data_IF_752481107398
#
_entry.id   IF_752481107398
#
_cell.length_a   1.000
_cell.length_b   1.000
_cell.length_c   1.000
_cell.angle_alpha   90.00
_cell.angle_beta   90.00
_cell.angle_gamma   90.00
#
_symmetry.space_group_name_H-M   'P 1'
#
loop_
_entity.id
_entity.type
_entity.pdbx_description
1 polymer ?
#
# COMPACT_ATOMS: atom_id res chain seq x y z
N UNK A 1 -5.70 15.98 -6.20
CA UNK A 1 -6.30 15.26 -7.01
C UNK A 1 -6.05 14.88 -8.34
N UNK A 2 -5.74 13.79 -9.02
CA UNK A 2 -6.37 13.91 -10.40
C UNK A 2 -7.81 13.80 -10.03
N UNK A 3 -8.38 14.78 -11.17
CA UNK A 3 -9.82 15.00 -11.60
C UNK A 3 -10.22 13.97 -12.29
N UNK A 4 -9.90 12.54 -12.01
CA UNK A 4 -11.24 11.68 -13.03
C UNK A 4 -12.06 12.14 -12.30
N UNK A 5 -13.32 11.95 -13.27
CA UNK A 5 -14.51 12.24 -12.68
C UNK A 5 -14.48 10.80 -12.73
N UNK A 6 -15.39 10.76 -11.23
CA UNK A 6 -16.05 9.18 -10.35
C UNK A 6 -16.82 8.87 -11.54
N UNK A 7 -15.79 7.57 -12.28
CA UNK A 7 -16.61 6.31 -13.02
C UNK A 7 -17.78 6.40 -12.90
N UNK A 8 -18.77 7.02 -13.88
CA UNK A 8 -20.28 6.87 -13.49
C UNK A 8 -20.69 5.59 -12.80
N UNK A 9 -21.67 5.75 -12.15
CA UNK A 9 -22.33 4.61 -11.86
C UNK A 9 -22.45 3.57 -12.94
N UNK A 10 -21.69 2.80 -13.04
CA UNK A 10 -22.17 1.55 -14.33
C UNK A 10 -23.09 0.31 -13.50
N UNK A 11 -24.36 1.27 -12.90
CA UNK A 11 -25.50 0.40 -13.21
C UNK A 11 -26.10 -0.30 -14.07
N UNK A 12 -25.75 0.27 -15.33
CA UNK A 12 -26.00 -0.25 -16.48
C UNK A 12 -25.18 -1.94 -16.23
N UNK A 13 -26.09 -2.76 -15.65
CA UNK A 13 -25.51 -4.03 -15.81
C UNK A 13 -26.58 -4.35 -17.21
N UNK A 14 -25.90 -4.68 -18.16
CA UNK A 14 -26.04 -5.22 -19.89
C UNK A 14 -26.34 -6.46 -18.66
N UNK A 15 -27.62 -6.94 -19.38
CA UNK A 15 -27.84 -8.55 -19.22
C UNK A 15 -26.97 -9.18 -19.88
N UNK A 16 -25.51 -9.40 -18.65
CA UNK A 16 -25.45 -10.86 -19.23
C UNK A 16 -26.08 -11.89 -18.14
N UNK A 17 -25.82 -13.15 -18.89
CA UNK A 17 -26.30 -13.92 -18.70
C UNK A 17 -26.13 -14.88 -17.50
N UNK A 18 -26.55 -15.96 -16.66
CA UNK A 18 -26.13 -16.08 -15.18
C UNK A 18 -24.37 -15.83 -14.98
N UNK A 19 -24.38 -15.70 -14.13
CA UNK A 19 -22.49 -15.42 -14.38
C UNK A 19 -21.79 -17.20 -13.69
N UNK A 20 -20.94 -17.77 -14.50
CA UNK A 20 -20.49 -19.12 -14.07
C UNK A 20 -19.67 -19.13 -12.88
N UNK A 21 -20.18 -19.39 -11.89
CA UNK A 21 -19.19 -19.63 -10.68
C UNK A 21 -18.61 -20.41 -10.52
N UNK A 22 -17.17 -20.62 -10.45
CA UNK A 22 -16.57 -21.12 -9.96
C UNK A 22 -15.61 -20.95 -8.58
N UNK A 23 -15.58 -22.36 -8.20
CA UNK A 23 -15.01 -22.47 -6.94
C UNK A 23 -13.60 -22.90 -7.39
N UNK A 24 -12.90 -22.48 -6.11
CA UNK A 24 -11.59 -22.91 -6.36
C UNK A 24 -11.07 -23.35 -4.40
N UNK A 25 -11.43 -25.12 -3.85
CA UNK A 25 -10.42 -25.03 -2.68
C UNK A 25 -9.98 -24.86 -2.11
N UNK A 26 -9.51 -24.32 -1.17
CA UNK A 26 -8.07 -23.87 -1.04
C UNK A 26 -8.24 -24.65 0.38
N UNK A 27 -7.16 -25.23 0.35
CA UNK A 27 -6.71 -26.77 1.63
C UNK A 27 -5.55 -25.87 2.19
N UNK A 28 -5.30 -26.94 3.61
CA UNK A 28 -4.71 -27.16 4.36
C UNK A 28 -3.09 -26.56 4.30
N UNK A 29 -2.29 -25.56 4.83
CA UNK A 29 -1.08 -25.20 4.43
C UNK A 29 -0.16 -26.60 4.13
N UNK A 30 -0.33 -27.63 4.60
CA UNK A 30 0.68 -28.32 4.29
C UNK A 30 0.21 -29.45 2.98
N UNK A 31 -0.73 -28.89 2.12
CA UNK A 31 -1.15 -29.42 0.81
C UNK A 31 -0.13 -28.65 -0.70
N UNK A 32 0.59 -26.87 0.43
CA UNK A 32 1.17 -26.56 -0.74
C UNK A 32 2.55 -26.71 -0.16
N UNK A 33 3.31 -27.74 0.62
CA UNK A 33 4.48 -27.84 0.86
C UNK A 33 5.36 -28.90 -0.35
N UNK A 34 5.17 -27.93 -1.49
CA UNK A 34 6.31 -28.26 -2.83
C UNK A 34 7.30 -27.64 -2.95
N UNK A 35 7.81 -28.03 -3.77
CA UNK A 35 9.06 -26.58 -4.34
C UNK A 35 8.22 -25.44 -4.68
N UNK A 36 9.09 -24.49 -3.90
CA UNK A 36 8.59 -22.71 -3.74
C UNK A 36 8.85 -22.94 -5.40
N UNK A 37 8.02 -21.71 -5.49
CA UNK A 37 7.63 -20.82 -6.94
C UNK A 37 8.52 -19.95 -7.37
N UNK A 38 9.34 -19.76 -8.06
CA UNK A 38 9.83 -18.71 -8.94
C UNK A 38 9.34 -17.44 -8.13
N UNK A 39 10.35 -16.87 -7.68
CA UNK A 39 9.77 -15.56 -6.88
C UNK A 39 11.01 -14.70 -7.43
N UNK A 40 10.95 -13.49 -8.47
CA UNK A 40 11.84 -12.93 -8.65
C UNK A 40 11.99 -11.52 -7.79
N UNK A 41 13.61 -11.55 -7.66
CA UNK A 41 13.81 -10.15 -6.88
C UNK A 41 13.16 -9.27 -7.49
N UNK A 42 12.22 -8.01 -6.25
CA UNK A 42 11.58 -7.30 -6.85
C UNK A 42 11.83 -6.11 -7.33
N UNK A 43 11.60 -5.33 -8.58
CA UNK A 43 12.25 -4.40 -8.98
C UNK A 43 11.75 -3.13 -8.81
N UNK A 44 12.14 -1.68 -8.02
CA UNK A 44 11.06 -0.29 -7.82
C UNK A 44 11.22 -0.37 -9.66
N UNK A 45 9.96 0.41 -10.22
CA UNK A 45 10.08 0.95 -10.88
C UNK A 45 9.76 2.78 -11.21
N UNK A 46 9.13 3.02 -10.24
CA UNK A 46 8.07 4.12 -9.83
C UNK A 46 8.57 3.86 -8.10
N UNK A 47 8.21 5.61 -7.68
CA UNK A 47 7.81 6.06 -6.43
C UNK A 47 6.78 7.30 -6.32
N UNK A 48 6.35 7.48 -5.27
CA UNK A 48 5.53 8.76 -4.65
C UNK A 48 5.07 8.98 -3.36
N UNK A 49 4.74 10.15 -3.29
CA UNK A 49 4.19 10.78 -2.27
C UNK A 49 2.70 11.22 -1.98
N UNK A 50 2.25 10.79 -0.92
CA UNK A 50 0.93 11.42 -0.83
C UNK A 50 0.93 12.38 0.67
N UNK A 51 0.66 13.65 0.22
CA UNK A 51 0.38 14.50 1.22
C UNK A 51 -0.33 14.75 2.11
N UNK A 52 -0.49 14.97 3.08
CA UNK A 52 -1.15 15.71 4.08
C UNK A 52 -2.84 16.24 4.19
N UNK A 53 -3.09 16.82 3.03
CA UNK A 53 -4.19 16.84 2.09
C UNK A 53 -4.55 15.35 1.20
N UNK A 54 -4.03 14.39 1.07
CA UNK A 54 -4.04 13.23 0.38
C UNK A 54 -3.90 13.95 -1.00
N UNK A 55 -2.93 14.55 -1.47
CA UNK A 55 -2.61 14.96 -3.02
C UNK A 55 -1.17 14.00 -3.27
N UNK A 56 -1.86 13.72 -4.41
CA UNK A 56 -0.67 12.49 -4.95
C UNK A 56 0.64 13.52 -5.43
N UNK A 57 1.96 13.33 -5.35
CA UNK A 57 3.56 14.22 -6.11
C UNK A 57 4.21 12.88 -6.00
N UNK A 58 4.49 12.94 -7.71
CA UNK A 58 5.31 11.89 -8.52
C UNK A 58 7.05 12.56 -7.99
N UNK A 59 7.36 12.43 -6.73
CA UNK A 59 8.62 12.88 -5.76
C UNK A 59 8.63 12.20 -4.23
N UNK A 60 9.91 12.27 -3.83
CA UNK A 60 9.69 11.83 -2.37
C UNK A 60 9.82 12.36 -1.21
N UNK A 61 9.45 13.44 -1.42
CA UNK A 61 8.84 14.82 -0.20
C UNK A 61 8.44 13.92 1.40
N UNK A 62 7.49 12.83 1.04
CA UNK A 62 7.01 11.84 2.19
C UNK A 62 7.89 10.82 2.55
N UNK A 63 8.94 10.59 1.76
CA UNK A 63 10.01 9.36 2.00
C UNK A 63 10.49 9.84 3.36
N UNK A 64 10.60 8.71 4.50
CA UNK A 64 11.30 9.26 5.53
C UNK A 64 12.37 8.27 5.85
N UNK A 65 13.08 8.72 6.92
CA UNK A 65 14.20 7.90 7.08
C UNK A 65 14.30 7.34 8.60
N UNK A 66 14.96 6.25 8.99
CA UNK A 66 14.95 5.54 10.05
C UNK A 66 15.76 5.94 11.05
N UNK A 67 15.28 6.52 12.16
CA UNK A 67 15.74 6.72 13.28
C UNK A 67 15.72 6.03 14.52
N UNK A 68 16.37 5.58 15.20
CA UNK A 68 16.27 4.76 16.16
C UNK A 68 15.08 5.39 17.37
N UNK A 69 14.33 4.43 18.09
CA UNK A 69 13.15 4.81 18.85
C UNK A 69 13.86 5.36 20.51
N UNK A 70 13.32 6.06 21.38
CA UNK A 70 13.77 5.88 22.51
C UNK A 70 11.92 5.33 22.93
N UNK A 71 12.31 4.61 24.11
CA UNK A 71 11.03 3.85 24.96
C UNK A 71 10.22 5.48 25.31
N UNK A 72 9.04 5.20 24.37
CA UNK A 72 8.25 6.20 24.61
C UNK A 72 6.66 5.96 24.88
N UNK A 73 5.97 6.32 25.60
CA UNK A 73 4.56 6.35 25.49
C UNK A 73 3.65 6.23 24.03
N UNK A 74 3.18 5.66 23.42
CA UNK A 74 2.64 5.13 22.16
C UNK A 74 1.13 6.04 22.39
N UNK A 75 0.83 6.00 23.53
CA UNK A 75 -0.66 7.22 23.43
C UNK A 75 -0.26 8.37 23.27
N UNK A 76 0.65 8.94 23.49
CA UNK A 76 0.75 10.61 23.03
C UNK A 76 0.33 10.87 21.39
N UNK A 77 -0.76 11.74 22.19
CA UNK A 77 -0.99 12.91 21.04
C UNK A 77 -2.46 11.89 20.16
N UNK A 78 -2.57 10.91 20.28
CA UNK A 78 -4.17 10.55 20.19
C UNK A 78 -5.19 10.96 20.16
N UNK A 79 -4.89 12.59 20.53
CA UNK A 79 -6.38 13.07 20.94
C UNK A 79 -6.26 14.20 19.57
N UNK A 80 -5.31 14.18 18.78
CA UNK A 80 -4.70 14.75 17.82
C UNK A 80 -4.57 14.03 16.56
N UNK A 81 -5.10 12.79 16.94
CA UNK A 81 -4.90 11.81 15.53
C UNK A 81 -5.65 11.85 13.82
N UNK A 82 -5.01 12.44 13.51
CA UNK A 82 -5.61 12.46 11.80
C UNK A 82 -5.67 11.06 10.88
N UNK A 83 -7.10 10.64 10.95
CA UNK A 83 -6.91 9.55 10.09
C UNK A 83 -7.67 9.77 8.81
N UNK A 84 -7.04 9.48 7.75
CA UNK A 84 -8.06 9.42 6.07
C UNK A 84 -9.03 8.90 6.46
N UNK A 85 -9.39 9.72 5.39
CA UNK A 85 -10.93 9.04 5.55
C UNK A 85 -11.79 7.87 4.62
N UNK A 86 -11.49 6.73 5.39
CA UNK A 86 -11.41 5.54 4.42
C UNK A 86 -12.98 5.00 3.77
N UNK A 87 -13.78 6.41 4.05
CA UNK A 87 -14.98 6.08 3.33
C UNK A 87 -15.10 6.85 1.18
N UNK A 88 -13.85 7.27 1.37
CA UNK A 88 -13.76 7.41 -0.15
C UNK A 88 -12.67 6.53 -1.27
N UNK A 89 -13.33 5.67 -1.64
CA UNK A 89 -12.77 4.68 -2.44
C UNK A 89 -11.68 5.13 -3.50
N UNK A 90 -10.37 4.49 -2.68
CA UNK A 90 -9.35 5.24 -3.63
C UNK A 90 -8.60 3.96 -4.73
N UNK A 91 -9.52 3.38 -4.60
CA UNK A 91 -9.20 1.77 -5.57
C UNK A 91 -7.86 1.55 -5.90
N UNK A 92 -7.74 1.73 -7.19
CA UNK A 92 -6.30 1.27 -7.91
C UNK A 92 -6.02 2.61 -8.10
N UNK A 93 -6.22 4.16 -8.00
CA UNK A 93 -6.28 5.47 -8.46
C UNK A 93 -5.25 5.64 -8.58
N UNK A 94 -4.79 5.81 -7.68
CA UNK A 94 -2.69 6.12 -7.35
C UNK A 94 -1.80 5.02 -7.89
N UNK A 95 -1.50 4.00 -7.73
CA UNK A 95 -1.81 2.92 -8.21
C UNK A 95 -1.45 3.33 -9.95
N UNK A 96 -2.30 3.33 -10.52
CA UNK A 96 -2.79 3.68 -11.67
C UNK A 96 -1.94 5.30 -12.38
N UNK A 97 -2.16 6.24 -11.51
CA UNK A 97 -0.91 6.96 -11.68
C UNK A 97 -0.22 7.05 -11.75
N UNK A 98 0.47 6.51 -10.80
CA UNK A 98 2.33 6.24 -10.62
C UNK A 98 2.46 4.86 -11.70
N UNK A 99 1.63 4.07 -12.26
CA UNK A 99 1.86 3.28 -13.74
C UNK A 99 1.87 4.13 -14.89
N UNK A 100 1.27 4.82 -15.02
CA UNK A 100 1.14 5.94 -16.25
C UNK A 100 2.62 6.80 -16.10
N UNK A 101 2.20 7.74 -14.86
CA UNK A 101 4.04 8.56 -14.42
C UNK A 101 5.01 7.52 -15.41
N UNK A 102 5.43 6.23 -15.04
CA UNK A 102 6.59 5.27 -14.74
C UNK A 102 6.28 5.17 -16.42
N UNK A 103 5.42 4.89 -17.18
CA UNK A 103 4.98 4.93 -18.65
C UNK A 103 5.66 6.45 -19.32
N UNK A 104 5.59 7.34 -19.13
CA UNK A 104 6.13 8.78 -19.52
C UNK A 104 7.44 9.15 -19.49
N UNK A 105 8.23 8.30 -18.53
CA UNK A 105 9.63 8.24 -18.12
C UNK A 105 10.64 7.49 -18.93
N UNK A 106 11.50 8.46 -19.97
CA UNK A 106 12.14 7.75 -20.87
C UNK A 106 13.03 6.50 -20.60
N UNK A 107 13.24 6.55 -19.04
CA UNK A 107 14.33 5.66 -18.61
C UNK A 107 14.10 4.55 -17.75
N UNK A 108 12.31 4.71 -18.08
CA UNK A 108 11.75 3.14 -17.36
C UNK A 108 11.62 2.47 -18.98
N UNK A 109 12.13 1.31 -19.16
CA UNK A 109 11.82 0.11 -20.10
C UNK A 109 10.48 0.11 -20.30
N UNK A 110 9.45 -0.23 -21.73
CA UNK A 110 8.31 -0.80 -21.82
C UNK A 110 8.06 -2.07 -21.19
N UNK A 111 8.49 -2.29 -21.18
CA UNK A 111 8.31 -3.98 -20.52
C UNK A 111 8.29 -3.62 -18.88
N UNK A 112 9.12 -3.24 -18.56
CA UNK A 112 8.93 -2.72 -17.20
C UNK A 112 7.76 -2.24 -16.58
N UNK A 113 6.73 -1.86 -17.17
CA UNK A 113 5.59 -1.37 -17.16
C UNK A 113 3.89 -2.23 -17.54
N UNK A 114 5.09 -3.50 -18.07
CA UNK A 114 3.75 -4.50 -18.17
C UNK A 114 3.55 -5.58 -17.57
N UNK A 115 2.37 -5.96 -17.19
CA UNK A 115 2.34 -6.96 -16.43
C UNK A 115 0.89 -8.06 -16.58
N UNK A 116 1.23 -9.24 -16.03
CA UNK A 116 0.03 -9.79 -16.24
C UNK A 116 -0.74 -9.80 -15.01
N UNK A 117 -0.36 -9.07 -13.80
CA UNK A 117 -1.05 -8.64 -12.76
C UNK A 117 -0.85 -7.52 -12.44
N UNK A 118 -1.45 -6.30 -12.02
CA UNK A 118 -1.71 -5.90 -11.43
C UNK A 118 -2.46 -4.92 -10.35
N UNK A 119 -1.80 -4.77 -9.13
CA UNK A 119 -3.03 -4.79 -7.46
C UNK A 119 -1.72 -4.25 -6.36
N UNK A 120 -2.53 -3.79 -5.14
CA UNK A 120 -1.95 -3.47 -4.25
C UNK A 120 -1.17 -5.06 -3.32
N UNK A 121 0.04 -4.33 -3.11
CA UNK A 121 0.54 -5.18 -2.28
C UNK A 121 -0.08 -6.55 -1.25
N UNK A 122 -0.52 -5.46 -0.16
CA UNK A 122 -1.71 -5.36 0.67
C UNK A 122 -2.73 -7.21 0.51
N UNK A 123 -3.07 -6.96 -1.20
CA UNK A 123 -3.75 -7.93 -1.95
C UNK A 123 -3.16 -9.19 -1.80
N UNK A 124 -1.85 -9.37 -2.35
CA UNK A 124 -1.44 -10.37 -2.24
C UNK A 124 -0.87 -10.61 -1.38
N UNK A 125 -0.31 -10.09 -0.62
CA UNK A 125 -0.30 -10.77 1.25
C UNK A 125 -2.02 -11.71 1.51
N UNK A 126 -2.82 -10.89 1.69
CA UNK A 126 -4.18 -11.63 1.69
C UNK A 126 -4.23 -12.85 1.36
N UNK A 127 -3.93 -12.85 -0.56
CA UNK A 127 -3.98 -14.20 -0.88
C UNK A 127 -2.65 -15.00 -0.86
N UNK A 128 -1.75 -14.78 -0.69
CA UNK A 128 -0.57 -15.97 0.15
C UNK A 128 -0.67 -15.71 1.51
N UNK A 129 -1.47 -15.62 2.33
CA UNK A 129 -1.54 -16.19 4.03
C UNK A 129 -3.32 -16.96 3.97
N UNK A 130 -4.05 -16.82 2.61
CA UNK A 130 -4.92 -17.30 2.58
C UNK A 130 -5.10 -18.81 3.41
N UNK A 131 -4.28 -19.56 2.64
CA UNK A 131 -4.12 -21.22 3.54
C UNK A 131 -3.67 -20.83 5.08
N UNK A 132 -3.79 -19.85 5.80
CA UNK A 132 -3.43 -19.37 7.19
C UNK A 132 -4.35 -18.82 8.04
N UNK A 133 -5.19 -17.95 7.41
CA UNK A 133 -6.09 -17.18 7.71
C UNK A 133 -7.40 -17.40 7.91
N UNK A 134 -7.91 -18.05 8.94
CA UNK A 134 -9.28 -19.16 9.24
C UNK A 134 -10.54 -17.65 9.71
N UNK A 135 -10.44 -16.24 10.02
CA UNK A 135 -11.66 -15.83 10.66
C UNK A 135 -11.48 -14.42 9.91
N UNK A 136 -10.57 -13.97 8.76
CA UNK A 136 -10.54 -12.73 7.90
C UNK A 136 -11.02 -13.24 6.58
N UNK A 137 -12.55 -12.89 6.69
CA UNK A 137 -12.96 -12.94 4.95
C UNK A 137 -12.18 -11.78 4.16
N UNK A 138 -12.40 -11.95 2.50
CA UNK A 138 -12.04 -10.87 1.54
C UNK A 138 -12.82 -11.19 0.60
N UNK A 139 -12.98 -9.99 -0.21
CA UNK A 139 -13.65 -10.18 -1.31
C UNK A 139 -12.37 -9.02 -2.54
N UNK A 140 -12.47 -9.81 -3.42
CA UNK A 140 -11.52 -8.81 -4.37
C UNK A 140 -12.51 -8.43 -5.76
N UNK A 141 -12.27 -7.53 -6.26
CA UNK A 141 -12.29 -7.35 -7.70
C UNK A 141 -11.61 -7.12 -8.65
N UNK A 142 -11.85 -8.06 -9.59
CA UNK A 142 -10.64 -8.82 -10.87
C UNK A 142 -11.45 -8.09 -12.30
N UNK A 143 -11.07 -7.05 -12.71
CA UNK A 143 -11.10 -6.58 -14.24
C UNK A 143 -9.92 -6.95 -15.06
N UNK A 144 -10.34 -7.33 -15.97
CA UNK A 144 -8.99 -7.81 -17.46
C UNK A 144 -9.17 -6.51 -18.44
N UNK A 145 -8.29 -6.09 -18.58
CA UNK A 145 -7.84 -4.60 -19.66
C UNK A 145 -6.96 -5.06 -20.41
N UNK A 146 -6.69 -5.24 -21.90
CA UNK A 146 -5.63 -5.47 -22.64
C UNK A 146 -4.94 -6.14 -22.31
N UNK A 147 -5.21 -7.67 -21.79
CA UNK A 147 -4.42 -8.75 -21.22
C UNK A 147 -4.14 -8.75 -19.59
N UNK A 148 -3.88 -7.53 -19.19
CA UNK A 148 -3.31 -6.94 -17.80
C UNK A 148 -4.86 -7.77 -16.79
N UNK A 149 -4.76 -7.92 -15.68
CA UNK A 149 -5.48 -8.28 -14.97
C UNK A 149 -5.35 -7.53 -13.69
N UNK A 150 -6.12 -6.58 -13.42
CA UNK A 150 -6.33 -5.25 -12.57
C UNK A 150 -7.00 -5.73 -11.27
N UNK A 151 -6.55 -6.12 -10.00
CA UNK A 151 -7.11 -6.55 -8.64
C UNK A 151 -7.19 -5.14 -7.63
N UNK A 152 -8.54 -5.46 -7.23
CA UNK A 152 -8.87 -4.17 -5.85
C UNK A 152 -9.54 -5.24 -5.14
N UNK A 153 -9.48 -4.62 -3.75
CA UNK A 153 -10.08 -5.19 -2.92
C UNK A 153 -11.34 -4.29 -2.73
N UNK A 154 -12.82 -5.57 -2.20
CA UNK A 154 -13.99 -4.50 -1.55
C UNK A 154 -13.85 -5.14 -0.49
N UNK A 155 -13.99 -4.15 0.67
CA UNK A 155 -14.30 -4.18 1.83
C UNK A 155 -15.30 -5.12 2.49
N UNK A 156 -15.32 -5.75 3.06
CA UNK A 156 -17.15 -6.93 2.98
C UNK A 156 -17.59 -6.30 4.42
N UNK A 157 -18.82 -6.35 4.06
CA UNK A 157 -19.71 -5.87 5.03
C UNK A 157 -19.30 -6.08 6.66
N UNK A 158 -18.62 -7.60 6.70
CA UNK A 158 -18.10 -7.92 8.05
C UNK A 158 -17.13 -6.77 8.53
N UNK A 159 -16.08 -6.40 7.92
CA UNK A 159 -15.19 -5.65 8.06
C UNK A 159 -16.01 -4.00 8.02
N UNK A 160 -16.35 -3.67 7.61
CA UNK A 160 -17.57 -2.24 7.59
C UNK A 160 -17.54 -2.30 8.94
N UNK A 161 -18.88 -3.44 9.61
CA UNK A 161 -19.22 -3.48 10.54
C UNK A 161 -18.12 -3.43 11.36
N UNK A 162 -17.36 -4.07 11.71
CA UNK A 162 -16.07 -3.92 12.86
C UNK A 162 -15.57 -2.69 12.85
N UNK A 163 -15.05 -1.84 11.65
CA UNK A 163 -14.85 -0.54 11.85
C UNK A 163 -15.11 0.30 12.53
N UNK A 164 -16.78 0.72 11.76
CA UNK A 164 -17.77 1.18 12.45
C UNK A 164 -17.81 0.95 14.11
N UNK A 165 -17.95 -0.25 14.61
CA UNK A 165 -17.82 -0.05 16.05
C UNK A 165 -16.83 -0.73 16.58
N UNK A 166 -15.56 -0.08 16.45
CA UNK A 166 -14.05 -0.13 16.76
C UNK A 166 -14.13 0.38 18.27
N UNK A 167 -13.81 0.23 19.60
CA UNK A 167 -13.79 0.67 20.75
C UNK A 167 -12.79 1.59 20.82
N UNK A 168 -12.73 2.25 20.85
CA UNK A 168 -11.53 3.50 21.61
C UNK A 168 -10.15 2.63 22.25
N UNK A 169 -10.37 1.45 22.38
CA UNK A 169 -9.42 0.70 23.16
C UNK A 169 -8.50 0.13 21.49
N UNK A 170 -9.49 -0.45 20.66
CA UNK A 170 -9.04 -0.54 19.26
C UNK A 170 -8.46 0.36 18.27
N UNK A 171 -9.12 1.22 18.78
CA UNK A 171 -8.73 2.80 17.74
C UNK A 171 -7.21 3.46 18.33
N UNK A 172 -6.95 2.97 19.56
CA UNK A 172 -5.88 3.46 19.99
C UNK A 172 -4.42 2.41 19.92
N UNK A 173 -4.92 0.67 19.55
CA UNK A 173 -4.01 0.19 19.04
C UNK A 173 -3.42 0.50 17.64
N UNK A 174 -4.47 0.78 17.02
CA UNK A 174 -4.18 1.32 15.60
C UNK A 174 -3.40 2.44 15.74
N UNK A 175 -3.40 3.44 16.32
CA UNK A 175 -2.99 4.50 16.53
C UNK A 175 -1.31 3.95 17.34
N UNK A 176 -1.22 3.16 17.82
CA UNK A 176 0.38 3.31 18.40
C UNK A 176 1.19 2.35 17.33
N UNK A 177 0.95 1.66 16.24
CA UNK A 177 1.84 1.83 14.96
C UNK A 177 2.04 3.07 14.37
N UNK A 178 1.39 3.71 14.05
CA UNK A 178 1.46 5.50 13.54
C UNK A 178 2.45 6.08 14.34
N UNK A 179 2.13 5.95 15.56
CA UNK A 179 3.07 6.74 16.93
C UNK A 179 4.29 6.07 17.10
N UNK A 180 4.23 5.13 16.72
CA UNK A 180 6.03 4.42 16.86
C UNK A 180 6.78 4.66 15.50
N UNK A 181 6.12 4.85 14.91
CA UNK A 181 6.53 5.43 13.09
C UNK A 181 7.01 6.77 13.23
N UNK A 182 5.70 7.66 13.68
CA UNK A 182 6.68 8.69 14.06
C UNK A 182 7.51 9.27 14.66
N UNK A 183 8.05 7.89 16.03
CA UNK A 183 9.20 8.04 17.01
C UNK A 183 10.34 7.10 16.35
N UNK A 184 10.15 6.63 15.34
CA UNK A 184 11.29 5.93 14.63
C UNK A 184 11.72 6.52 13.38
N UNK A 185 11.19 7.55 12.85
CA UNK A 185 11.27 7.87 11.68
C UNK A 185 11.69 9.61 11.75
N UNK A 186 12.33 10.30 10.96
CA UNK A 186 12.64 11.36 10.67
C UNK A 186 12.69 12.27 9.05
N UNK A 187 12.63 13.36 8.87
CA UNK A 187 12.23 13.79 7.29
C UNK A 187 13.62 13.88 6.47
N UNK A 188 15.08 13.88 7.09
CA UNK A 188 15.84 13.71 6.40
C UNK A 188 17.00 12.78 6.79
N UNK A 189 18.15 12.48 6.39
CA UNK A 189 19.20 11.22 6.79
C UNK A 189 19.61 11.49 8.22
N UNK A 190 19.83 10.68 8.78
CA UNK A 190 20.50 11.16 10.20
C UNK A 190 21.80 11.43 10.09
N UNK A 191 22.15 11.34 9.63
CA UNK A 191 23.90 11.56 9.25
C UNK A 191 24.08 13.04 9.13
N UNK A 192 22.66 13.49 8.35
CA UNK A 192 22.69 15.58 7.80
C UNK A 192 21.49 16.39 9.34
N UNK A 193 21.34 15.40 10.13
CA UNK A 193 20.36 15.85 11.05
C UNK A 193 21.09 16.24 11.91
N UNK A 194 20.96 18.02 12.44
CA UNK A 194 21.76 18.16 13.97
C UNK A 194 21.49 17.63 15.08
N UNK A 195 21.81 17.32 16.25
CA UNK A 195 21.29 16.86 17.50
C UNK A 195 20.69 17.94 18.26
N UNK A 196 20.36 19.09 17.76
CA UNK A 196 19.76 20.30 17.92
C UNK A 196 18.56 20.19 17.00
N UNK A 197 18.54 19.37 16.47
CA UNK A 197 16.83 19.95 15.18
C UNK A 197 15.82 19.70 15.78
N UNK A 198 15.03 20.76 15.54
CA UNK A 198 13.53 20.93 16.61
C UNK A 198 12.88 19.39 16.21
N UNK A 199 13.10 18.68 14.88
CA UNK A 199 12.19 17.52 14.61
C UNK A 199 12.34 16.36 15.72
N UNK A 200 13.81 16.13 16.39
CA UNK A 200 14.31 15.19 16.93
C UNK A 200 13.21 15.81 18.42
N UNK A 201 13.14 16.66 18.82
CA UNK A 201 12.45 17.11 20.04
C UNK A 201 10.66 17.05 20.06
N UNK A 202 10.13 17.52 18.74
CA UNK A 202 9.00 17.67 18.19
C UNK A 202 8.19 16.00 17.98
N UNK A 203 8.51 15.42 17.49
CA UNK A 203 8.88 14.42 17.17
C UNK A 203 8.09 13.50 18.37
N UNK A 204 8.41 13.76 19.81
CA UNK A 204 8.09 13.09 21.14
C UNK A 204 6.67 13.70 21.71
N UNK A 205 6.34 14.84 20.87
CA UNK A 205 4.81 14.73 21.41
C UNK A 205 4.21 14.94 19.85
N UNK A 206 4.40 14.90 19.11
CA UNK A 206 3.74 14.82 17.99
C UNK A 206 2.52 13.57 17.37
N UNK A 207 1.87 13.94 16.92
CA UNK A 207 0.60 13.14 16.58
C UNK A 207 0.70 12.58 15.20
N UNK A 208 -0.26 11.55 14.65
CA UNK A 208 -0.22 10.60 13.38
C UNK A 208 -1.20 11.10 12.48
N UNK A 209 -0.67 11.60 11.35
CA UNK A 209 -1.77 12.05 9.78
C UNK A 209 -1.34 10.79 8.90
N UNK A 210 -2.62 9.41 8.95
CA UNK A 210 -2.46 8.56 7.92
C UNK A 210 -2.77 9.16 6.62
N UNK A 211 -3.21 10.67 6.27
CA UNK A 211 -3.58 11.02 4.85
C UNK A 211 -1.65 10.71 4.62
N UNK A 212 -0.67 11.24 5.10
CA UNK A 212 0.82 10.94 4.56
C UNK A 212 1.46 9.69 4.46
N UNK A 213 1.50 9.18 3.10
CA UNK A 213 2.47 8.33 2.77
C UNK A 213 3.16 8.26 1.84
N UNK A 214 4.20 7.52 1.72
CA UNK A 214 5.02 7.13 0.85
C UNK A 214 4.97 5.98 0.18
N UNK A 215 5.20 5.71 -0.91
CA UNK A 215 4.60 4.67 -1.73
C UNK A 215 5.82 4.24 -3.01
N UNK A 216 5.88 2.93 -3.48
CA UNK A 216 7.04 2.46 -4.46
C UNK A 216 6.01 1.40 -5.41
N UNK A 217 6.38 1.79 -6.68
CA UNK A 217 5.69 0.72 -7.48
C UNK A 217 6.86 -0.03 -7.72
N UNK A 218 6.57 -1.49 -7.91
CA UNK A 218 7.28 -2.51 -7.86
C UNK A 218 6.63 -3.64 -9.33
N UNK A 219 7.96 -4.10 -9.49
CA UNK A 219 7.97 -5.12 -10.76
C UNK A 219 8.17 -6.45 -9.98
N UNK A 220 7.66 -7.56 -10.30
CA UNK A 220 8.11 -8.80 -9.95
C UNK A 220 7.83 -10.10 -10.75
N UNK A 221 7.79 -11.25 -10.80
CA UNK A 221 7.42 -12.23 -11.00
C UNK A 221 6.95 -13.46 -10.55
N UNK A 222 6.19 -14.08 -9.96
CA UNK A 222 6.21 -15.18 -9.46
C UNK A 222 4.96 -16.49 -10.13
N UNK A 223 6.01 -17.66 -10.57
CA UNK A 223 5.88 -18.99 -11.19
C UNK A 223 6.31 -18.26 -12.69
N UNK A 224 4.81 -18.24 -13.10
CA UNK A 224 4.98 -17.64 -14.67
C UNK A 224 4.28 -16.23 -15.34
N UNK A 225 3.88 -15.42 -14.01
CA UNK A 225 2.53 -14.21 -13.94
C UNK A 225 3.57 -13.32 -13.83
N UNK A 226 3.99 -12.48 -13.88
CA UNK A 226 4.81 -11.07 -13.79
C UNK A 226 3.74 -10.46 -13.09
N UNK A 227 4.10 -9.35 -12.37
CA UNK A 227 3.55 -8.47 -11.22
C UNK A 227 3.86 -7.04 -11.20
N UNK A 228 2.96 -6.01 -11.35
CA UNK A 228 2.72 -5.25 -10.77
C UNK A 228 2.22 -4.50 -9.42
N UNK A 229 3.01 -4.56 -8.40
CA UNK A 229 2.34 -3.92 -7.15
C UNK A 229 2.58 -2.66 -6.48
N UNK A 230 1.36 -1.72 -6.15
CA UNK A 230 1.82 -0.47 -5.63
C UNK A 230 2.13 -1.00 -3.75
N UNK A 231 3.05 -0.38 -3.11
CA UNK A 231 2.87 -0.68 -1.68
C UNK A 231 3.57 1.10 -0.64
N UNK A 232 3.35 0.69 0.23
CA UNK A 232 3.29 1.73 1.11
C UNK A 232 4.65 1.38 2.02
N UNK A 233 5.56 2.27 2.02
CA UNK A 233 6.96 1.85 2.89
C UNK A 233 7.11 2.90 3.84
N UNK A 234 6.90 2.82 5.07
CA UNK A 234 7.48 3.19 6.05
C UNK A 234 8.52 4.51 6.33
N UNK A 235 9.39 3.80 5.74
CA UNK A 235 11.03 4.58 5.75
C UNK A 235 11.82 3.97 5.59
N UNK A 236 13.10 4.79 4.99
CA UNK A 236 14.48 3.54 4.56
C UNK A 236 15.65 3.72 5.84
N UNK A 237 16.38 2.65 5.83
CA UNK A 237 18.05 3.00 6.52
C UNK A 237 18.71 2.51 5.86
N UNK A 238 19.45 3.95 5.98
CA UNK A 238 21.09 4.65 4.95
C UNK A 238 20.63 5.05 3.68
N UNK A 239 21.03 5.23 2.35
CA UNK A 239 20.97 6.11 1.74
C UNK A 239 19.64 5.62 0.66
N UNK A 240 18.95 6.60 -0.48
CA UNK A 240 18.03 5.70 -1.25
C UNK A 240 18.56 4.99 -2.15
N UNK A 241 18.37 3.92 -2.50
CA UNK A 241 19.13 2.61 -3.66
C UNK A 241 19.37 3.50 -4.26
N UNK A 242 20.43 3.12 -4.85
CA UNK A 242 20.96 4.14 -6.41
C UNK A 242 20.29 3.42 -7.34
N UNK A 243 19.40 4.40 -8.21
CA UNK A 243 18.81 4.05 -9.49
C UNK A 243 19.90 3.20 -10.37
N UNK A 244 19.23 2.08 -10.62
CA UNK A 244 19.96 0.71 -11.49
C UNK A 244 20.90 1.30 -12.55
N UNK A 245 22.27 1.09 -11.58
CA UNK A 245 23.21 1.42 -12.72
C UNK A 245 23.11 -0.02 -13.86
N UNK A 246 23.27 0.00 -15.10
CA UNK A 246 22.21 -0.95 -15.72
C UNK A 246 23.55 -2.29 -15.78
#
# INVERSE_FOLDING_TARGET
>A
MSKRRASANLTSIRNAGPFSTKQFQVGPSHRYQGRSPVYKQPVEINSYSIDHDRKVWFDNRELKYYYAPSGKDLTVGFDRFIQRDETVPEHLDTLLDALTDAKAKANVPPEMTQANIVTWRGIMTKLLCTPYARNEPWELRLTRYKDTIYIEEEATQKKKDQEANASVRQQMMCYWGYRFETLCTVSSPPSTIAESDPELTSRLTDSANTNVQYCVLVRTTLGKNSLIMGAEVDCIRGNTPRSHEP
#
